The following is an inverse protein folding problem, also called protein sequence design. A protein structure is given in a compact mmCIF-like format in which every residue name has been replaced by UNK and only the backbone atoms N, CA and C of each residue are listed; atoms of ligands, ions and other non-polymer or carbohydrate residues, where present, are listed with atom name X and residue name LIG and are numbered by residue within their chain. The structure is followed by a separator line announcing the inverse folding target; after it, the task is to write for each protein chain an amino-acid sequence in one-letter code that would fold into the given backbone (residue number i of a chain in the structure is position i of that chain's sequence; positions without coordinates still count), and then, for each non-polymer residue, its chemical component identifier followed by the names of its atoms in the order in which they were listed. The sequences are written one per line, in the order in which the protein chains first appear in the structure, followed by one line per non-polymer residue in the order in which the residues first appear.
data_IF_319617657760
#
_entry.id   IF_319617657760
#
_cell.length_a   1.000
_cell.length_b   1.000
_cell.length_c   1.000
_cell.angle_alpha   90.00
_cell.angle_beta   90.00
_cell.angle_gamma   90.00
#
_symmetry.space_group_name_H-M   'P 1'
#
loop_
_entity.id
_entity.type
_entity.pdbx_description
1 polymer ?
#
# COMPACT_ATOMS: atom_id res chain seq x y z
N UNK A 1 -12.42 -20.74 22.86
CA UNK A 1 -11.26 -20.54 22.82
C UNK A 1 -11.56 -19.18 22.18
N UNK A 2 -10.62 -18.06 22.04
CA UNK A 2 -10.86 -16.75 21.38
C UNK A 2 -9.88 -16.80 20.32
N UNK A 3 -10.03 -16.99 19.23
CA UNK A 3 -9.30 -17.09 17.77
C UNK A 3 -8.42 -16.15 18.26
N UNK A 4 -7.02 -16.07 18.17
CA UNK A 4 -5.95 -14.52 17.85
C UNK A 4 -6.08 -14.82 16.20
N UNK A 5 -6.44 -13.70 16.35
CA UNK A 5 -6.68 -12.72 14.67
C UNK A 5 -5.38 -12.57 14.62
N UNK A 6 -4.49 -12.75 13.13
CA UNK A 6 -3.18 -12.34 12.97
C UNK A 6 -3.47 -10.74 12.68
N UNK A 7 -2.18 -9.74 13.92
CA UNK A 7 -2.10 -8.59 13.68
C UNK A 7 -1.62 -7.83 12.55
N UNK A 8 -0.76 -8.57 11.75
CA UNK A 8 0.58 -8.42 11.26
C UNK A 8 0.92 -9.59 10.61
N UNK A 9 1.04 -8.91 8.74
CA UNK A 9 1.27 -10.19 7.85
C UNK A 9 2.54 -9.73 7.15
N UNK A 10 3.27 -10.82 6.79
CA UNK A 10 3.99 -10.61 5.45
C UNK A 10 3.18 -10.48 4.32
N UNK A 11 5.01 -9.89 3.83
CA UNK A 11 4.78 -9.59 1.76
C UNK A 11 4.18 -10.46 1.45
N UNK A 12 3.99 -11.50 1.39
CA UNK A 12 3.11 -12.42 0.74
C UNK A 12 1.69 -12.94 1.09
N UNK A 13 1.58 -12.72 2.31
CA UNK A 13 0.07 -12.76 2.89
C UNK A 13 -0.61 -11.29 2.34
N UNK A 14 0.32 -9.98 2.00
CA UNK A 14 -0.01 -8.91 1.86
C UNK A 14 -0.67 -8.50 0.42
N UNK A 15 0.31 -9.57 -0.33
CA UNK A 15 0.37 -9.62 -1.94
C UNK A 15 -1.07 -10.56 -1.78
N UNK A 16 -1.04 -11.43 -1.47
CA UNK A 16 -2.53 -12.42 -1.83
C UNK A 16 -4.02 -11.71 -1.02
N UNK A 17 -3.77 -10.36 -0.59
CA UNK A 17 -4.52 -9.67 0.47
C UNK A 17 -5.08 -8.25 -0.51
N UNK A 18 -4.05 -7.79 -1.28
CA UNK A 18 -3.98 -6.65 -2.28
C UNK A 18 -4.30 -6.71 -3.64
N UNK A 19 -3.46 -8.21 -4.18
CA UNK A 19 -3.77 -8.34 -5.30
C UNK A 19 -1.99 -7.54 -5.87
N UNK A 20 -1.20 -7.02 -5.25
CA UNK A 20 -0.14 -5.99 -5.70
C UNK A 20 1.26 -7.01 -5.46
N UNK A 21 1.89 -6.97 -6.50
CA UNK A 21 3.44 -7.83 -6.33
C UNK A 21 3.91 -7.74 -5.07
N UNK A 22 4.83 -8.57 -4.78
CA UNK A 22 5.54 -8.89 -3.68
C UNK A 22 6.59 -7.21 -3.50
N UNK A 23 7.12 -7.47 -5.14
CA UNK A 23 8.37 -6.54 -5.24
C UNK A 23 7.58 -5.15 -5.83
N UNK A 24 6.43 -4.46 -5.79
CA UNK A 24 5.48 -3.56 -5.70
C UNK A 24 5.64 -3.34 -3.81
N UNK A 25 5.43 -4.03 -3.33
CA UNK A 25 5.27 -3.86 -1.65
C UNK A 25 6.67 -3.62 -1.22
N UNK A 26 7.48 -3.63 -1.31
CA UNK A 26 8.81 -3.80 -1.21
C UNK A 26 8.94 -2.15 -1.39
N UNK A 27 9.43 -1.90 -2.48
CA UNK A 27 9.32 -0.69 -2.95
C UNK A 27 8.57 0.39 -2.17
N UNK A 28 7.01 0.55 -2.11
CA UNK A 28 6.06 0.88 -0.84
C UNK A 28 7.05 1.49 -0.10
N UNK A 29 7.58 0.60 0.41
CA UNK A 29 8.09 0.27 2.48
C UNK A 29 9.08 0.92 1.93
N UNK A 30 10.05 1.50 0.92
CA UNK A 30 11.00 2.15 0.69
C UNK A 30 11.00 3.48 -0.08
N UNK A 31 9.54 4.15 -0.65
CA UNK A 31 9.35 5.31 -0.58
C UNK A 31 9.94 6.79 -0.26
N UNK A 32 10.63 7.59 -0.88
CA UNK A 32 11.10 8.53 -0.20
C UNK A 32 10.19 9.26 0.33
N UNK A 33 8.58 9.64 -0.21
CA UNK A 33 7.66 10.25 0.38
C UNK A 33 6.87 9.50 1.85
N UNK A 34 6.99 10.46 2.69
CA UNK A 34 6.41 9.34 3.88
C UNK A 34 4.88 9.20 3.87
N UNK A 35 4.26 10.48 2.87
CA UNK A 35 2.88 9.95 3.03
C UNK A 35 2.74 8.80 1.94
N UNK A 36 3.31 8.43 1.36
CA UNK A 36 3.02 7.34 0.18
C UNK A 36 4.20 6.23 0.63
N UNK A 37 4.93 6.45 1.43
CA UNK A 37 5.30 5.37 2.31
C UNK A 37 4.77 4.01 3.03
N UNK A 38 4.49 2.76 2.40
CA UNK A 38 3.79 1.76 3.71
C UNK A 38 4.81 1.69 4.85
N UNK A 39 3.76 2.05 5.91
CA UNK A 39 4.30 1.57 7.53
C UNK A 39 4.43 -0.04 7.34
N UNK A 40 5.83 -0.53 8.22
CA UNK A 40 6.06 -1.81 8.58
C UNK A 40 6.45 -2.03 10.02
N UNK A 41 5.97 -2.78 10.92
CA UNK A 41 6.63 -2.97 12.17
C UNK A 41 7.76 -4.08 12.02
N UNK A 42 8.52 -4.05 13.10
CA UNK A 42 9.61 -4.98 13.20
C UNK A 42 9.67 -6.29 14.10
N UNK A 43 9.35 -7.05 13.72
CA UNK A 43 9.27 -8.69 15.27
C UNK A 43 9.83 -9.55 14.93
N UNK A 44 11.09 -9.41 15.98
CA UNK A 44 12.44 -10.11 16.27
C UNK A 44 12.99 -9.61 14.82
N UNK A 45 13.10 -10.46 13.76
CA UNK A 45 13.87 -10.59 12.70
C UNK A 45 13.37 -10.18 11.20
N UNK A 46 12.11 -10.16 11.40
CA UNK A 46 11.26 -10.13 10.70
C UNK A 46 10.60 -8.78 10.63
N UNK A 47 10.52 -8.35 9.18
CA UNK A 47 9.28 -7.35 8.84
C UNK A 47 8.00 -7.79 8.45
N UNK A 48 7.08 -6.95 9.15
CA UNK A 48 5.78 -7.27 8.84
C UNK A 48 4.98 -6.15 8.43
N UNK A 49 3.76 -6.06 8.06
CA UNK A 49 2.75 -4.83 7.62
C UNK A 49 1.56 -5.10 8.67
N UNK A 50 0.80 -4.49 9.70
CA UNK A 50 -0.45 -4.56 10.44
C UNK A 50 -1.09 -4.10 9.38
N UNK A 51 -2.22 -4.82 9.43
CA UNK A 51 -3.51 -5.24 8.76
C UNK A 51 -3.88 -3.39 8.09
N UNK A 52 -4.28 -2.92 9.47
CA UNK A 52 -4.55 -1.38 8.96
C UNK A 52 -3.83 -0.77 8.34
N UNK A 53 -2.53 -0.71 8.85
CA UNK A 53 -1.44 -0.01 7.68
C UNK A 53 -1.62 0.12 6.63
N UNK A 54 -1.46 -1.36 5.97
CA UNK A 54 -1.92 -2.17 4.52
C UNK A 54 -3.13 -1.11 4.15
N UNK A 55 -4.44 -1.31 5.00
CA UNK A 55 -5.50 -0.82 4.59
C UNK A 55 -5.75 0.43 4.21
N UNK A 56 -5.21 0.88 5.19
CA UNK A 56 -4.68 2.64 4.97
C UNK A 56 -3.91 3.03 4.08
N UNK A 57 -3.51 2.69 3.23
CA UNK A 57 -1.98 2.72 2.87
C UNK A 57 -2.79 2.38 0.91
N UNK A 58 -3.33 1.48 1.10
CA UNK A 58 -3.69 0.67 -0.17
C UNK A 58 -4.99 1.44 -0.62
N UNK A 59 -5.76 2.16 0.51
CA UNK A 59 -6.47 3.27 -0.14
C UNK A 59 -6.25 4.68 -0.45
N UNK A 60 -5.22 5.03 -0.17
CA UNK A 60 -4.61 6.50 -0.64
C UNK A 60 -4.20 6.14 -1.51
N UNK A 61 -3.30 5.22 -2.18
CA UNK A 61 -2.56 4.68 -3.49
C UNK A 61 -3.63 4.27 -4.35
N UNK A 62 -4.84 3.49 -4.11
CA UNK A 62 -5.34 3.76 -5.22
C UNK A 62 -6.85 4.65 -5.23
N UNK A 63 -6.72 6.06 -4.49
CA UNK A 63 -7.36 7.08 -4.69
C UNK A 63 -6.16 8.16 -5.44
N UNK A 64 -4.86 7.99 -4.73
CA UNK A 64 -3.99 8.84 -5.64
C UNK A 64 -3.74 8.64 -7.50
N UNK A 65 -4.05 7.72 -8.05
CA UNK A 65 -4.05 6.96 -9.27
C UNK A 65 -4.99 7.51 -10.14
N UNK A 66 -6.29 7.77 -9.45
CA UNK A 66 -7.46 8.12 -10.45
C UNK A 66 -7.34 9.91 -10.43
N UNK A 67 -6.45 10.27 -9.18
CA UNK A 67 -6.59 12.13 -9.30
C UNK A 67 -5.36 11.87 -10.20
N UNK A 68 -4.31 11.39 -10.50
CA UNK A 68 -3.46 11.70 -11.64
C UNK A 68 -4.16 11.48 -12.97
N UNK A 69 -5.20 10.41 -13.14
CA UNK A 69 -5.81 10.31 -14.79
C UNK A 69 -6.52 11.60 -14.69
N UNK A 70 -7.51 11.83 -13.49
CA UNK A 70 -8.08 13.33 -13.83
C UNK A 70 -7.75 14.58 -14.20
N UNK A 71 -6.63 14.81 -13.57
CA UNK A 71 -5.55 16.03 -13.88
C UNK A 71 -4.93 16.03 -15.46
N UNK A 72 -4.55 14.98 -16.25
CA UNK A 72 -4.17 14.38 -17.74
C UNK A 72 -5.18 15.04 -18.71
N UNK A 73 -6.40 15.02 -18.60
CA UNK A 73 -7.96 14.73 -19.24
C UNK A 73 -8.26 16.30 -19.72
N UNK A 74 -7.39 17.50 -19.81
CA UNK A 74 -8.15 18.53 -20.39
C UNK A 74 -6.89 19.80 -20.83
N UNK A 75 -6.48 18.75 -21.81
CA UNK A 75 -5.58 19.49 -23.15
C UNK A 75 -6.20 19.62 -24.48
N UNK A 76 -7.63 19.76 -24.90
CA UNK A 76 -7.88 20.26 -26.28
C UNK A 76 -9.62 20.73 -26.32
N UNK A 77 -8.94 22.18 -26.17
CA UNK A 77 -10.11 22.97 -26.59
C UNK A 77 -9.77 24.26 -27.55
N UNK A 78 -9.70 23.60 -28.95
CA UNK A 78 -9.36 24.27 -30.40
C UNK A 78 -9.60 25.68 -30.10
N UNK A 79 -8.71 26.45 -31.59
CA UNK A 79 -9.27 27.86 -32.43
C UNK A 79 -9.94 27.67 -32.68
#
# INVERSE_FOLDING_TARGET
MKEIQKIAVGFGEAEQATGLSKSFLRNAVKDPNPDRRLKTVRVNRRRLIRFEDLKDWFDRVSVGDESQVASNGNGSQVA
#
